data_IF_849243751280
#
_entry.id   IF_849243751280
#
_cell.length_a   1.000
_cell.length_b   1.000
_cell.length_c   1.000
_cell.angle_alpha   90.00
_cell.angle_beta   90.00
_cell.angle_gamma   90.00
#
_symmetry.space_group_name_H-M   'P 1'
#
loop_
_entity.id
_entity.type
_entity.pdbx_description
1 polymer ?
#
# COMPACT_ATOMS: atom_id res chain seq x y z
N UNK A 1 -33.53 -23.63 24.18
CA UNK A 1 -32.27 -23.22 23.32
C UNK A 1 -33.37 -22.79 21.96
N UNK A 2 -32.40 -21.59 21.86
CA UNK A 2 -33.06 -20.43 20.43
C UNK A 2 -31.80 -21.47 19.37
N UNK A 3 -32.41 -21.02 18.09
CA UNK A 3 -31.48 -21.23 17.49
C UNK A 3 -29.92 -19.86 17.49
N UNK A 4 -30.61 -18.73 17.81
CA UNK A 4 -28.87 -18.42 17.45
C UNK A 4 -27.93 -19.05 18.70
N UNK A 5 -28.42 -19.47 20.41
CA UNK A 5 -27.83 -19.89 20.99
C UNK A 5 -26.81 -21.38 20.39
N UNK A 6 -27.32 -22.25 19.30
CA UNK A 6 -27.09 -23.12 18.96
C UNK A 6 -25.92 -22.61 18.38
N UNK A 7 -25.83 -21.45 17.42
CA UNK A 7 -25.31 -20.86 16.80
C UNK A 7 -23.72 -20.45 17.67
N UNK A 8 -24.22 -19.64 18.58
CA UNK A 8 -22.98 -19.15 19.30
C UNK A 8 -22.41 -20.31 19.98
N UNK A 9 -22.75 -21.35 19.99
CA UNK A 9 -22.39 -22.55 20.62
C UNK A 9 -21.34 -23.18 20.05
N UNK A 10 -21.72 -23.34 18.31
CA UNK A 10 -21.39 -23.62 17.58
C UNK A 10 -19.72 -23.06 16.87
N UNK A 11 -20.11 -22.03 17.19
CA UNK A 11 -19.11 -21.18 16.93
C UNK A 11 -17.77 -21.18 18.11
N UNK A 12 -18.53 -21.64 19.37
CA UNK A 12 -16.97 -21.59 20.38
C UNK A 12 -16.60 -22.90 20.43
N UNK A 13 -17.28 -23.60 20.02
CA UNK A 13 -16.92 -25.46 19.65
C UNK A 13 -15.94 -25.07 18.44
N UNK A 14 -15.89 -24.02 17.03
CA UNK A 14 -15.24 -24.47 16.39
C UNK A 14 -14.06 -23.34 16.49
N UNK A 15 -13.92 -22.48 17.32
CA UNK A 15 -12.90 -21.75 18.09
C UNK A 15 -11.56 -22.77 19.06
N UNK A 16 -12.41 -23.40 19.65
CA UNK A 16 -11.71 -24.59 20.44
C UNK A 16 -11.07 -25.91 19.80
N UNK A 17 -11.53 -26.23 18.78
CA UNK A 17 -10.67 -27.27 17.92
C UNK A 17 -9.67 -26.04 16.63
N UNK A 18 -9.96 -25.08 16.11
CA UNK A 18 -9.05 -23.60 15.50
C UNK A 18 -7.64 -24.38 15.53
N UNK A 19 -6.71 -24.89 16.67
CA UNK A 19 -5.92 -25.22 17.06
C UNK A 19 -5.39 -27.12 16.77
N UNK A 20 -6.13 -27.79 16.35
CA UNK A 20 -5.91 -28.73 15.36
C UNK A 20 -6.41 -28.76 14.19
N UNK A 21 -6.77 -27.23 13.36
CA UNK A 21 -6.77 -27.28 11.91
C UNK A 21 -5.24 -27.39 11.35
N UNK A 22 -4.22 -28.14 10.86
CA UNK A 22 -2.70 -28.10 10.50
C UNK A 22 -2.90 -27.01 9.55
N UNK A 23 -4.01 -27.39 8.60
CA UNK A 23 -3.38 -26.01 7.31
C UNK A 23 -3.94 -24.80 8.26
N UNK A 24 -5.01 -24.24 9.06
CA UNK A 24 -4.99 -23.07 9.26
C UNK A 24 -3.73 -22.58 10.50
N UNK A 25 -3.08 -22.85 10.73
CA UNK A 25 -2.12 -23.36 12.01
C UNK A 25 -1.02 -23.31 10.75
N UNK A 26 -0.63 -24.01 9.87
CA UNK A 26 0.31 -23.74 8.73
C UNK A 26 -0.05 -22.26 8.25
N UNK A 27 -0.96 -21.70 7.17
CA UNK A 27 -1.04 -21.10 7.38
C UNK A 27 -0.82 -19.76 8.11
N UNK A 28 -1.33 -19.39 9.56
CA UNK A 28 -1.34 -18.73 9.99
C UNK A 28 0.45 -18.44 10.23
N UNK A 29 1.30 -19.37 10.60
CA UNK A 29 2.94 -19.61 10.82
C UNK A 29 3.19 -19.00 9.65
N UNK A 30 3.10 -19.52 7.77
CA UNK A 30 3.44 -19.40 6.86
C UNK A 30 3.19 -17.57 6.46
N UNK A 31 2.20 -17.12 6.61
CA UNK A 31 2.01 -15.69 6.56
C UNK A 31 2.68 -14.59 7.38
N UNK A 32 3.64 -14.96 8.61
CA UNK A 32 4.82 -14.89 9.58
C UNK A 32 5.84 -14.94 9.18
N UNK A 33 5.91 -15.84 8.50
CA UNK A 33 7.62 -15.97 7.85
C UNK A 33 7.22 -15.55 6.39
N UNK A 34 6.09 -15.39 5.45
CA UNK A 34 6.22 -15.03 3.87
C UNK A 34 6.50 -13.54 4.20
N UNK A 35 7.82 -13.11 3.32
CA UNK A 35 8.21 -11.43 3.71
C UNK A 35 7.72 -11.02 2.35
N UNK A 36 6.16 -11.84 1.26
CA UNK A 36 5.30 -10.91 0.67
C UNK A 36 4.10 -10.42 1.21
N UNK A 37 3.40 -11.40 2.28
CA UNK A 37 2.67 -10.97 2.67
C UNK A 37 2.71 -9.92 3.94
N UNK A 38 4.39 -9.50 4.50
CA UNK A 38 4.66 -8.75 5.49
C UNK A 38 4.72 -7.60 5.05
N UNK A 39 5.08 -7.28 3.38
CA UNK A 39 5.59 -5.99 2.90
C UNK A 39 4.27 -5.51 2.59
N UNK A 40 3.65 -6.28 2.21
CA UNK A 40 1.92 -6.01 1.06
C UNK A 40 1.16 -5.72 2.60
N UNK A 41 0.84 -5.87 4.01
CA UNK A 41 0.47 -5.67 4.91
C UNK A 41 0.73 -4.12 5.38
N UNK A 42 2.11 -3.92 5.45
CA UNK A 42 2.34 -2.59 5.80
C UNK A 42 1.98 -2.06 4.38
N UNK A 43 2.33 -2.04 3.09
CA UNK A 43 1.44 -1.31 2.34
C UNK A 43 0.36 -1.00 2.45
N UNK A 44 -0.65 -2.14 2.57
CA UNK A 44 -2.25 -1.63 2.71
C UNK A 44 -2.53 -1.05 3.63
N UNK A 45 -1.35 -0.78 5.39
CA UNK A 45 -1.52 -0.36 6.56
C UNK A 45 -1.39 1.28 6.17
N UNK A 46 -0.12 1.40 5.01
CA UNK A 46 0.11 2.59 4.46
C UNK A 46 -0.50 3.63 3.77
N UNK A 47 -1.29 2.85 2.73
CA UNK A 47 -2.43 3.00 2.15
C UNK A 47 -3.66 3.57 2.51
N UNK A 48 -3.89 2.71 4.15
CA UNK A 48 -4.87 3.14 4.56
C UNK A 48 -4.61 4.65 5.33
N UNK A 49 -3.41 4.59 5.75
CA UNK A 49 -3.25 5.84 6.52
C UNK A 49 -3.68 7.13 5.31
N UNK A 50 -2.77 7.10 4.31
CA UNK A 50 -3.06 7.90 3.44
C UNK A 50 -3.94 8.35 2.92
N UNK A 51 -5.72 7.47 2.65
CA UNK A 51 -6.86 7.79 2.78
C UNK A 51 -7.21 8.46 3.39
N UNK A 52 -6.48 8.28 5.08
CA UNK A 52 -7.79 8.78 5.98
C UNK A 52 -6.55 10.41 6.12
N UNK A 53 -6.04 10.52 5.66
CA UNK A 53 -5.20 11.46 5.26
C UNK A 53 -5.61 12.41 4.48
N UNK A 54 -5.96 11.89 3.13
CA UNK A 54 -6.98 12.41 2.31
C UNK A 54 -8.28 13.70 2.60
N UNK A 55 -8.72 12.11 3.37
CA UNK A 55 -10.13 12.87 3.87
C UNK A 55 -10.37 13.67 4.86
N UNK A 56 -8.84 13.54 5.60
CA UNK A 56 -8.98 15.17 6.69
C UNK A 56 -8.52 15.94 5.99
N UNK A 57 -7.89 16.25 4.84
CA UNK A 57 -7.30 17.26 4.06
C UNK A 57 -8.45 17.89 3.23
N UNK A 58 -10.00 16.93 2.79
CA UNK A 58 -10.89 17.71 2.52
C UNK A 58 -11.81 17.95 3.64
N UNK A 59 -12.15 17.69 4.91
CA UNK A 59 -12.88 18.17 5.75
C UNK A 59 -12.35 19.09 6.13
N UNK A 60 -10.87 19.81 5.97
CA UNK A 60 -9.95 20.43 6.62
C UNK A 60 -10.38 22.10 6.35
N UNK A 61 -10.69 23.33 6.83
CA UNK A 61 -10.62 24.68 6.52
C UNK A 61 -9.63 25.71 6.05
N UNK A 62 -8.35 24.90 7.06
CA UNK A 62 -7.19 26.00 6.75
C UNK A 62 -6.33 25.75 6.06
N UNK A 63 -6.72 26.28 4.69
CA UNK A 63 -6.25 26.15 3.60
C UNK A 63 -3.99 25.75 4.23
N UNK A 64 -3.62 26.39 4.99
CA UNK A 64 -2.32 25.21 5.08
C UNK A 64 -2.33 24.16 5.80
N UNK A 65 -2.98 24.18 6.73
CA UNK A 65 -3.12 22.47 6.83
C UNK A 65 -3.47 21.81 5.77
N UNK A 66 -4.48 21.94 4.93
CA UNK A 66 -4.62 21.38 3.76
C UNK A 66 -3.57 21.13 2.80
N UNK A 67 -2.47 22.01 2.58
CA UNK A 67 -1.45 21.65 1.71
C UNK A 67 -0.46 21.21 2.40
N UNK A 68 -0.56 21.05 3.82
CA UNK A 68 0.67 20.46 4.43
C UNK A 68 0.47 18.79 4.35
N UNK A 69 -0.99 18.82 4.79
CA UNK A 69 -1.09 17.14 4.54
C UNK A 69 -1.72 16.77 2.82
N UNK A 70 -1.76 17.34 2.52
CA UNK A 70 -2.01 17.23 0.40
C UNK A 70 -0.55 17.12 0.21
N UNK A 71 0.88 17.68 0.80
CA UNK A 71 2.20 17.33 0.31
C UNK A 71 2.55 16.29 0.91
N UNK A 72 2.22 15.75 2.09
CA UNK A 72 2.55 14.39 3.14
C UNK A 72 1.54 13.34 1.89
N UNK A 73 0.61 13.07 1.81
CA UNK A 73 0.12 12.31 0.92
C UNK A 73 0.94 12.42 -0.74
N UNK A 74 0.96 13.35 -1.00
CA UNK A 74 1.76 12.69 -2.32
C UNK A 74 3.05 12.45 -2.25
N UNK A 75 4.09 12.81 -1.12
CA UNK A 75 5.38 12.21 -0.30
C UNK A 75 4.94 10.44 -0.23
N UNK A 76 3.97 10.35 0.31
CA UNK A 76 3.79 9.07 0.79
C UNK A 76 3.92 8.16 -0.57
N UNK A 77 2.90 8.56 -1.34
CA UNK A 77 2.60 8.03 -2.30
C UNK A 77 3.26 7.66 -3.29
N UNK A 78 4.35 8.89 -3.42
CA UNK A 78 5.46 8.65 -4.52
C UNK A 78 6.73 7.03 -3.80
N UNK A 79 6.67 7.19 -2.41
CA UNK A 79 7.49 6.29 -1.93
C UNK A 79 6.79 4.84 -2.27
N UNK A 80 5.24 4.81 -2.32
CA UNK A 80 4.69 3.44 -2.34
C UNK A 80 5.20 3.47 -3.64
N UNK A 81 4.73 3.78 -4.40
CA UNK A 81 5.37 3.70 -6.03
C UNK A 81 6.52 3.21 -6.51
N UNK A 82 7.31 3.71 -5.69
CA UNK A 82 9.19 3.24 -5.52
C UNK A 82 9.53 2.13 -4.92
N UNK A 83 8.25 1.10 -4.47
CA UNK A 83 8.31 0.45 -3.60
C UNK A 83 7.66 -0.88 -4.69
N UNK A 84 6.84 -0.33 -5.12
CA UNK A 84 6.29 -1.69 -5.76
C UNK A 84 6.72 -2.72 -6.51
N UNK A 85 7.81 -2.03 -7.36
CA UNK A 85 8.90 -2.89 -7.95
C UNK A 85 9.83 -4.07 -7.27
N UNK A 86 9.82 -4.13 -6.05
CA UNK A 86 10.47 -4.65 -4.74
C UNK A 86 9.38 -6.11 -4.64
N UNK A 87 7.77 -5.47 -4.18
CA UNK A 87 6.38 -5.97 -3.92
C UNK A 87 6.29 -7.09 -4.98
N UNK A 88 6.41 -6.67 -6.64
CA UNK A 88 6.48 -7.44 -7.31
C UNK A 88 7.34 -8.53 -7.72
N UNK A 89 8.62 -7.72 -7.61
CA UNK A 89 9.21 -9.26 -7.24
C UNK A 89 9.36 -10.47 -6.40
N UNK A 90 8.64 -10.02 -5.00
CA UNK A 90 8.14 -10.88 -3.92
C UNK A 90 6.95 -11.74 -4.61
N UNK A 91 6.10 -11.43 -5.22
CA UNK A 91 5.02 -12.02 -5.69
C UNK A 91 4.90 -13.01 -6.65
N UNK A 92 5.92 -12.72 -7.89
CA UNK A 92 6.58 -13.99 -8.83
C UNK A 92 7.19 -14.72 -7.95
N UNK A 93 7.83 -14.36 -7.30
CA UNK A 93 8.73 -15.36 -6.38
C UNK A 93 8.09 -16.84 -5.28
N UNK A 94 8.07 -18.14 -6.39
CA UNK A 94 7.75 -19.21 -6.25
C UNK A 94 8.65 -19.73 -4.18
N UNK A 95 7.76 -20.03 -3.37
CA UNK A 95 7.84 -20.01 -2.12
C UNK A 95 7.29 -21.74 -1.71
N UNK A 96 7.93 -22.21 -1.34
CA UNK A 96 7.66 -23.54 -0.88
C UNK A 96 5.96 -23.60 -0.28
N UNK A 97 5.15 -24.63 -0.46
CA UNK A 97 3.96 -24.87 -0.54
C UNK A 97 2.84 -23.43 -0.70
N UNK A 98 3.06 -22.85 -1.75
CA UNK A 98 2.60 -21.66 -2.63
C UNK A 98 1.91 -22.45 -3.86
N UNK A 99 0.36 -22.50 -3.35
CA UNK A 99 -0.13 -22.70 -4.97
C UNK A 99 -0.09 -22.27 -5.92
N UNK A 100 -0.56 -22.57 -7.07
CA UNK A 100 -0.37 -21.68 -8.20
C UNK A 100 -1.55 -20.18 -8.14
N UNK A 101 -2.44 -21.19 -7.89
CA UNK A 101 -3.18 -19.98 -7.90
C UNK A 101 -3.17 -18.47 -7.09
N UNK A 102 -2.51 -19.08 -5.95
CA UNK A 102 -2.23 -18.04 -4.63
C UNK A 102 -0.92 -16.90 -5.47
N UNK A 103 0.09 -17.72 -6.54
CA UNK A 103 0.65 -16.89 -6.75
C UNK A 103 -0.04 -15.66 -7.94
N UNK A 104 -0.70 -16.51 -8.88
CA UNK A 104 -1.08 -15.54 -9.70
C UNK A 104 -2.03 -14.64 -8.92
N UNK A 105 -2.73 -15.02 -8.19
CA UNK A 105 -3.30 -13.50 -7.28
C UNK A 105 -2.94 -12.70 -6.63
N UNK A 106 -1.40 -13.30 -5.93
CA UNK A 106 -0.52 -12.26 -5.33
C UNK A 106 -0.20 -10.77 -6.50
N UNK A 107 0.51 -11.82 -7.64
CA UNK A 107 0.24 -10.93 -8.81
C UNK A 107 -0.54 -9.88 -8.79
N UNK A 108 -1.75 -10.33 -9.54
CA UNK A 108 -3.13 -9.50 -9.31
C UNK A 108 -2.98 -8.25 -8.53
N UNK A 109 -3.04 -8.80 -7.37
CA UNK A 109 -2.78 -7.87 -6.57
C UNK A 109 -2.03 -6.40 -6.45
N UNK A 110 -0.40 -6.78 -6.56
CA UNK A 110 0.23 -6.26 -7.06
C UNK A 110 0.14 -5.19 -8.58
N UNK A 111 -0.71 -5.70 -9.54
CA UNK A 111 -0.84 -4.92 -10.78
C UNK A 111 -1.85 -4.36 -10.07
N UNK A 112 -2.40 -4.23 -9.20
CA UNK A 112 -4.25 -3.48 -8.88
C UNK A 112 -3.35 -1.99 -8.31
N UNK A 113 -2.24 -2.30 -7.43
CA UNK A 113 -1.46 -0.81 -6.21
C UNK A 113 -1.70 0.14 -6.87
N UNK A 114 -0.50 0.26 -8.60
CA UNK A 114 -0.66 1.63 -8.90
C UNK A 114 -1.99 2.55 -9.10
N UNK A 115 -2.26 1.36 -9.70
CA UNK A 115 -3.84 2.58 -10.30
C UNK A 115 -4.73 2.90 -8.84
N UNK A 116 -4.30 2.31 -7.98
CA UNK A 116 -5.13 1.88 -6.05
C UNK A 116 -4.54 3.36 -5.78
N UNK A 117 -3.23 3.26 -5.60
CA UNK A 117 -2.62 4.63 -5.17
C UNK A 117 -2.34 5.94 -5.68
N UNK A 118 -2.54 6.10 -6.80
CA UNK A 118 -2.80 7.00 -7.87
C UNK A 118 -4.33 7.63 -8.08
N UNK A 119 -5.28 6.58 -7.51
CA UNK A 119 -6.89 7.06 -7.60
C UNK A 119 -6.93 7.91 -6.04
N UNK A 120 -6.39 8.02 -4.95
CA UNK A 120 -6.36 8.67 -3.61
C UNK A 120 -5.68 10.12 -4.04
N UNK A 121 -7.18 10.78 -3.78
CA UNK A 121 -6.83 12.38 -4.00
C UNK A 121 -5.89 13.08 -3.07
N UNK A 122 -5.10 13.93 -3.68
CA UNK A 122 -3.81 14.17 -2.95
C UNK A 122 -3.47 15.85 -3.66
N UNK A 123 -4.70 16.49 -3.61
CA UNK A 123 -5.28 18.08 -4.02
C UNK A 123 -4.10 19.06 -5.06
N UNK A 124 -3.42 18.04 -5.83
CA UNK A 124 -2.91 17.98 -7.37
C UNK A 124 -3.57 17.59 -7.91
N UNK A 125 -4.41 18.77 -8.99
CA UNK A 125 -5.26 19.29 -9.81
C UNK A 125 -4.35 19.14 -11.11
N UNK A 126 -3.86 17.41 -11.78
CA UNK A 126 -3.75 16.68 -12.66
C UNK A 126 -2.61 17.57 -13.25
N UNK A 127 -1.22 16.88 -12.24
CA UNK A 127 0.12 18.08 -12.66
C UNK A 127 0.63 17.01 -13.93
N UNK A 128 -0.35 16.55 -14.99
CA UNK A 128 0.28 16.45 -16.23
C UNK A 128 -0.09 17.37 -17.07
N UNK A 129 1.04 18.55 -16.65
CA UNK A 129 1.06 19.48 -17.88
C UNK A 129 2.09 20.03 -16.85
N UNK A 130 3.53 20.44 -17.35
CA UNK A 130 4.25 21.68 -17.05
C UNK A 130 4.27 22.07 -15.96
N UNK A 131 5.62 21.91 -15.45
CA UNK A 131 6.75 22.51 -14.88
C UNK A 131 8.03 22.38 -15.08
N UNK A 132 8.82 22.55 -16.26
CA UNK A 132 10.12 22.12 -15.95
C UNK A 132 10.92 23.02 -15.36
N UNK A 133 11.53 22.74 -14.20
CA UNK A 133 12.43 23.46 -13.54
C UNK A 133 13.93 22.93 -13.65
N UNK A 134 14.02 22.45 -14.76
CA UNK A 134 15.70 23.00 -15.44
C UNK A 134 15.54 24.04 -16.07
N UNK A 135 16.10 24.93 -15.20
CA UNK A 135 17.09 26.27 -14.63
C UNK A 135 18.19 25.86 -15.48
N UNK A 136 18.67 24.99 -16.09
CA UNK A 136 20.17 24.98 -16.58
C UNK A 136 20.44 25.54 -17.97
N UNK A 137 20.22 26.98 -17.89
CA UNK A 137 21.15 27.57 -18.78
C UNK A 137 22.85 28.25 -18.47
N UNK A 138 23.48 27.63 -18.72
CA UNK A 138 24.48 27.59 -18.63
C UNK A 138 25.03 29.01 -19.53
N UNK A 139 25.60 29.99 -19.69
CA UNK A 139 25.72 31.45 -19.55
C UNK A 139 26.28 32.02 -18.52
N UNK A 140 27.44 31.85 -17.88
CA UNK A 140 28.52 32.82 -17.24
C UNK A 140 30.07 32.60 -17.42
N UNK A 141 29.92 33.59 -18.57
CA UNK A 141 31.68 33.76 -18.89
C UNK A 141 32.18 34.38 -18.16
N UNK A 142 33.13 33.91 -17.78
CA UNK A 142 34.33 34.56 -16.86
C UNK A 142 35.46 34.94 -18.33
N UNK A 143 35.35 36.65 -18.25
CA UNK A 143 35.84 37.12 -19.23
C UNK A 143 37.32 37.48 -18.33
N UNK A 144 38.88 36.78 -18.29
CA UNK A 144 39.43 36.64 -17.65
C UNK A 144 40.71 37.95 -18.47
N UNK A 145 40.41 39.16 -18.00
CA UNK A 145 41.42 40.23 -18.74
C UNK A 145 42.82 39.91 -17.54
N UNK A 146 43.86 40.11 -18.76
CA UNK A 146 45.68 40.08 -18.74
C UNK A 146 45.83 40.86 -17.63
#
# INVERSE_FOLDING_TARGET
>A
MSVIDILFRIDDICKKYDKYDVEKQRSINASSDDAFARLYSSFESQIEAIIRKSELAEMETNRATVVALNAEVRRTKARLLDEVPKLQKLAQKKVKNLSREELEARTDLVLALPERIQAIPDGSRGAFKQSAWSASNKNINFDSSG
#
